data_IF_249118427103
#
_entry.id   IF_249118427103
#
_cell.length_a   1.000
_cell.length_b   1.000
_cell.length_c   1.000
_cell.angle_alpha   90.00
_cell.angle_beta   90.00
_cell.angle_gamma   90.00
#
_symmetry.space_group_name_H-M   'P 1'
#
loop_
_entity.id
_entity.type
_entity.pdbx_description
1 polymer ?
#
# COMPACT_ATOMS: atom_id res chain seq x y z
N UNK A 1 1.81 1.94 25.20
CA UNK A 1 1.56 3.07 25.11
C UNK A 1 0.58 3.64 23.50
N UNK A 2 -0.60 3.44 23.55
CA UNK A 2 -1.39 3.95 22.49
C UNK A 2 -1.51 5.11 21.89
N UNK A 3 -1.05 5.16 20.54
CA UNK A 3 -1.18 6.37 19.84
C UNK A 3 -2.09 7.00 19.62
N UNK A 4 -2.33 7.14 20.45
CA UNK A 4 -4.02 8.38 20.99
C UNK A 4 -3.48 9.67 21.69
N UNK A 5 -3.07 10.74 20.22
CA UNK A 5 -2.55 12.11 20.71
C UNK A 5 -1.57 12.26 20.62
N UNK A 6 -1.04 12.10 19.87
CA UNK A 6 0.18 13.09 19.10
C UNK A 6 -0.31 13.53 17.95
N UNK A 7 -0.14 15.33 18.69
CA UNK A 7 -0.76 16.23 17.65
C UNK A 7 -0.25 17.16 16.83
N UNK A 8 -0.66 16.90 15.64
CA UNK A 8 0.11 17.47 14.47
C UNK A 8 1.53 18.68 14.30
N UNK A 9 1.22 19.53 15.53
CA UNK A 9 2.13 20.04 16.03
C UNK A 9 3.66 19.07 16.53
N UNK A 10 3.10 18.30 17.64
CA UNK A 10 4.49 17.73 17.95
C UNK A 10 5.08 16.03 17.11
N UNK A 11 3.98 16.08 16.29
CA UNK A 11 4.84 15.07 15.10
C UNK A 11 5.55 15.89 14.13
N UNK A 12 5.24 17.61 13.80
CA UNK A 12 6.32 18.61 12.98
C UNK A 12 7.64 18.68 13.74
N UNK A 13 7.71 18.88 14.85
CA UNK A 13 8.38 18.81 16.17
C UNK A 13 9.47 17.84 16.14
N UNK A 14 8.95 16.53 15.87
CA UNK A 14 9.64 15.34 15.97
C UNK A 14 10.21 14.96 14.64
N UNK A 15 9.52 15.02 13.53
CA UNK A 15 9.90 14.05 12.58
C UNK A 15 9.74 15.03 10.90
N UNK A 16 9.29 15.83 11.36
CA UNK A 16 8.83 17.32 10.05
C UNK A 16 10.56 17.66 9.79
N UNK A 17 10.69 18.10 8.33
CA UNK A 17 11.91 18.29 7.52
C UNK A 17 11.59 19.78 7.26
N UNK A 18 12.23 20.47 7.07
CA UNK A 18 12.27 21.97 6.26
C UNK A 18 12.13 21.49 4.73
N UNK A 19 11.24 21.98 3.94
CA UNK A 19 11.44 21.64 2.73
C UNK A 19 11.05 20.70 2.12
N UNK A 20 10.93 19.37 3.26
CA UNK A 20 11.16 18.17 2.66
C UNK A 20 9.67 17.05 3.10
N UNK A 21 9.25 17.10 4.38
CA UNK A 21 8.36 16.64 5.16
C UNK A 21 7.70 17.44 6.09
N UNK A 22 5.96 17.46 5.82
CA UNK A 22 5.17 18.23 7.05
C UNK A 22 4.07 17.44 7.31
N UNK A 23 3.71 17.35 7.90
CA UNK A 23 2.39 17.20 9.01
C UNK A 23 1.38 17.91 8.81
N UNK A 24 -0.01 17.34 8.50
CA UNK A 24 -0.80 17.84 8.56
C UNK A 24 -2.25 17.42 8.76
N UNK A 25 -3.52 18.14 9.03
CA UNK A 25 -4.88 17.56 9.09
C UNK A 25 -5.54 17.14 7.65
N UNK A 26 -4.82 16.14 7.27
CA UNK A 26 -5.85 15.68 5.40
C UNK A 26 -7.56 15.10 5.87
N UNK A 27 -7.74 15.07 4.55
CA UNK A 27 -9.19 14.98 4.61
C UNK A 27 -9.69 13.44 6.11
N UNK A 28 -10.90 14.25 6.37
CA UNK A 28 -11.87 13.74 7.91
C UNK A 28 -10.50 13.84 8.95
N UNK A 29 -9.47 14.90 9.25
CA UNK A 29 -9.16 14.94 10.06
C UNK A 29 -8.19 14.00 10.12
N UNK A 30 -7.77 13.05 9.64
CA UNK A 30 -6.48 12.01 9.94
C UNK A 30 -5.10 12.77 9.78
N UNK A 31 -4.23 12.20 10.62
CA UNK A 31 -2.70 12.87 10.43
C UNK A 31 -2.07 12.68 9.00
N UNK A 32 -1.23 13.15 8.18
CA UNK A 32 -1.19 13.15 7.36
C UNK A 32 -0.05 13.63 7.14
N UNK A 33 1.03 12.90 6.50
CA UNK A 33 2.55 12.99 5.61
C UNK A 33 2.80 13.79 4.61
N UNK A 34 2.68 14.69 4.52
CA UNK A 34 3.11 15.54 3.09
C UNK A 34 4.47 15.37 2.73
N UNK A 35 4.97 14.49 1.57
CA UNK A 35 5.92 14.67 1.30
C UNK A 35 6.67 15.70 0.12
N UNK A 36 7.02 16.75 0.02
CA UNK A 36 7.38 17.82 -1.19
C UNK A 36 8.57 18.11 -0.99
N UNK A 37 9.50 17.44 -2.34
CA UNK A 37 10.79 17.39 -2.51
C UNK A 37 10.86 17.93 -3.94
N UNK A 38 12.39 18.52 -4.68
CA UNK A 38 12.45 18.58 -5.81
C UNK A 38 12.59 17.85 -7.15
N UNK A 39 12.47 16.53 -6.19
CA UNK A 39 12.24 14.76 -7.14
C UNK A 39 10.84 14.54 -6.99
N UNK A 40 10.17 14.50 -6.31
CA UNK A 40 8.84 13.57 -5.90
C UNK A 40 8.06 14.34 -4.96
N UNK A 41 6.49 14.08 -4.89
CA UNK A 41 5.88 14.34 -4.04
C UNK A 41 4.93 13.22 -3.92
N UNK A 42 4.43 12.98 -2.16
CA UNK A 42 3.78 12.03 -1.98
C UNK A 42 2.66 12.06 -0.42
N UNK A 43 1.84 11.74 -0.28
CA UNK A 43 1.04 11.79 1.04
C UNK A 43 0.75 10.47 1.34
N UNK A 44 0.74 10.14 2.82
CA UNK A 44 0.80 9.07 3.80
C UNK A 44 0.17 9.31 4.48
N UNK A 45 -0.89 8.47 4.82
CA UNK A 45 -1.62 8.87 5.99
C UNK A 45 -1.74 7.90 7.00
N UNK A 46 -1.54 8.24 8.56
CA UNK A 46 -0.62 7.53 9.68
C UNK A 46 -1.79 6.17 10.27
N UNK A 47 -2.85 6.76 9.68
CA UNK A 47 -4.28 5.45 9.23
C UNK A 47 -4.11 4.75 8.41
N UNK A 48 -3.56 3.27 8.93
CA UNK A 48 -3.20 2.61 7.82
C UNK A 48 -1.40 2.71 7.13
N UNK A 49 -0.89 3.36 7.73
CA UNK A 49 0.09 4.02 6.80
C UNK A 49 0.21 4.36 5.46
N UNK A 50 -1.27 5.14 4.78
CA UNK A 50 -1.50 3.90 3.81
C UNK A 50 -1.06 5.35 2.95
N UNK A 51 -0.27 4.60 1.94
CA UNK A 51 0.29 5.98 0.60
C UNK A 51 -1.00 6.25 -0.23
N UNK A 52 -1.18 7.41 -0.42
CA UNK A 52 -2.52 7.91 -0.74
C UNK A 52 -2.50 8.58 -2.30
N UNK A 53 -0.89 9.12 -2.57
CA UNK A 53 -0.68 9.85 -3.91
C UNK A 53 1.07 9.73 -3.63
N UNK A 54 1.33 9.87 -5.09
CA UNK A 54 2.50 9.50 -5.41
C UNK A 54 3.09 10.08 -6.69
N UNK A 55 3.84 11.04 -7.03
CA UNK A 55 4.05 12.12 -8.35
C UNK A 55 5.82 12.00 -8.12
N UNK A 56 6.51 11.59 -9.21
CA UNK A 56 8.10 11.83 -9.79
C UNK A 56 8.13 13.11 -10.15
N UNK A 57 8.71 13.89 -9.72
CA UNK A 57 9.06 15.49 -11.02
C UNK A 57 8.89 14.94 -12.39
N UNK A 58 7.98 15.92 -13.56
CA UNK A 58 7.86 16.03 -14.40
C UNK A 58 6.89 14.87 -15.10
N UNK A 59 6.45 14.30 -14.14
CA UNK A 59 5.37 12.36 -14.77
C UNK A 59 3.63 13.39 -13.93
N UNK A 60 3.00 12.37 -14.25
CA UNK A 60 1.19 12.22 -13.76
C UNK A 60 1.33 11.54 -12.65
N UNK A 61 0.83 11.80 -11.61
CA UNK A 61 0.41 10.90 -10.36
C UNK A 61 0.24 9.41 -10.87
N UNK A 62 0.68 8.74 -10.41
CA UNK A 62 0.84 7.00 -10.15
C UNK A 62 -0.40 6.66 -9.44
N UNK A 63 -0.99 6.92 -8.81
CA UNK A 63 -1.62 6.35 -7.67
C UNK A 63 -3.24 6.65 -8.06
N UNK A 64 -4.06 5.98 -7.72
CA UNK A 64 -5.53 6.39 -8.04
C UNK A 64 -6.52 6.29 -6.53
N UNK A 65 -6.63 7.49 -6.18
CA UNK A 65 -7.70 7.45 -5.04
C UNK A 65 -9.18 8.44 -5.22
N UNK A 66 -10.38 7.02 -4.34
CA UNK A 66 -11.19 7.38 -4.78
C UNK A 66 -11.67 8.57 -4.18
N UNK A 67 -12.71 9.33 -4.87
CA UNK A 67 -13.43 10.60 -4.29
C UNK A 67 -14.35 10.64 -3.59
N UNK A 68 -14.73 8.98 -3.35
CA UNK A 68 -15.73 8.55 -2.72
C UNK A 68 -15.61 7.91 -1.59
N UNK A 69 -13.84 7.82 -1.21
CA UNK A 69 -13.21 7.47 -0.20
C UNK A 69 -13.57 7.89 1.07
N UNK A 70 -14.34 7.47 2.33
CA UNK A 70 -14.67 8.10 3.78
C UNK A 70 -13.29 7.83 4.28
N UNK A 71 -13.10 9.16 4.74
CA UNK A 71 -11.64 9.26 5.59
C UNK A 71 -11.76 8.79 6.67
N UNK A 72 -12.48 7.97 7.59
CA UNK A 72 -12.99 7.89 9.14
C UNK A 72 -12.07 6.93 9.76
N UNK A 73 -11.77 7.02 10.86
CA UNK A 73 -10.60 6.32 11.94
C UNK A 73 -11.75 4.90 11.87
N UNK A 74 -11.06 3.29 11.49
CA UNK A 74 -11.26 2.70 11.83
C UNK A 74 -12.19 1.85 10.36
N UNK A 75 -12.62 2.95 9.26
CA UNK A 75 -12.51 2.58 8.02
C UNK A 75 -11.28 2.43 6.59
N UNK A 76 -11.30 1.38 5.64
CA UNK A 76 -10.30 1.57 4.79
C UNK A 76 -10.54 2.57 3.58
N UNK A 77 -9.22 3.08 3.40
CA UNK A 77 -9.48 4.41 2.74
C UNK A 77 -9.37 3.63 1.15
N UNK A 78 -9.92 4.20 0.34
CA UNK A 78 -10.23 3.34 -0.83
C UNK A 78 -9.51 4.10 -1.77
N UNK A 79 -8.76 3.13 -2.86
CA UNK A 79 -7.36 3.82 -3.69
C UNK A 79 -5.77 3.83 -2.65
N UNK A 80 -5.24 4.34 -3.81
CA UNK A 80 -3.57 4.71 -2.96
C UNK A 80 -2.93 2.82 -3.11
N UNK A 81 -2.43 2.59 -1.84
CA UNK A 81 -1.78 1.04 -1.31
C UNK A 81 -2.34 0.70 -0.41
N UNK A 82 -3.17 0.50 0.12
CA UNK A 82 -3.83 -0.32 1.33
C UNK A 82 -2.91 -1.52 1.56
N UNK A 83 -2.47 -1.22 2.98
CA UNK A 83 -1.19 -3.06 3.11
C UNK A 83 -2.84 -3.82 4.20
N UNK A 84 -3.10 -5.01 2.90
CA UNK A 84 -3.54 -6.09 2.97
C UNK A 84 -2.62 -6.73 4.33
N UNK A 85 -3.13 -7.27 5.81
CA UNK A 85 -2.10 -8.26 7.03
C UNK A 85 -3.28 -8.47 8.23
N UNK A 86 -2.98 -9.29 8.55
CA UNK A 86 -2.46 -10.34 8.18
C UNK A 86 -3.41 -11.86 7.40
N UNK A 87 -4.13 -11.35 6.50
CA UNK A 87 -4.47 -12.04 5.65
C UNK A 87 -5.47 -11.31 4.71
N UNK A 88 -5.24 -12.50 3.47
CA UNK A 88 -5.77 -11.63 2.46
C UNK A 88 -6.96 -12.12 1.95
N UNK A 89 -7.85 -11.00 1.96
CA UNK A 89 -9.61 -11.20 1.32
C UNK A 89 -10.46 -11.76 2.36
N UNK A 90 -10.97 -12.33 2.20
CA UNK A 90 -12.34 -13.10 3.69
C UNK A 90 -11.60 -14.02 4.59
N UNK A 91 -11.33 -13.55 6.11
CA UNK A 91 -10.85 -15.35 6.74
C UNK A 91 -11.95 -15.83 6.98
N UNK A 92 -11.96 -17.03 6.31
CA UNK A 92 -12.92 -18.12 6.28
C UNK A 92 -13.20 -18.80 7.74
N UNK A 93 -11.75 -18.83 8.67
CA UNK A 93 -12.55 -18.87 10.07
C UNK A 93 -13.01 -17.86 10.63
N UNK A 94 -12.94 -16.33 10.16
CA UNK A 94 -14.16 -15.42 11.07
C UNK A 94 -14.56 -14.38 10.62
N UNK A 95 -15.80 -14.99 9.96
CA UNK A 95 -16.30 -14.28 8.60
C UNK A 95 -16.60 -12.71 9.51
N UNK A 96 -16.85 -11.95 10.64
CA UNK A 96 -16.66 -11.26 10.96
C UNK A 96 -15.63 -10.43 10.80
N UNK A 97 -14.19 -10.71 11.00
CA UNK A 97 -13.17 -10.27 10.91
C UNK A 97 -13.17 -9.16 9.65
N UNK A 98 -12.40 -8.34 9.72
CA UNK A 98 -12.43 -7.20 8.74
C UNK A 98 -11.59 -8.13 7.36
N UNK A 99 -12.02 -7.60 6.07
CA UNK A 99 -11.30 -7.83 5.14
C UNK A 99 -10.54 -7.41 4.44
N UNK A 100 -9.46 -8.22 4.58
CA UNK A 100 -7.71 -7.86 4.20
C UNK A 100 -7.42 -7.50 5.57
N UNK A 101 -7.52 -8.38 6.73
CA UNK A 101 -6.79 -7.80 7.91
C UNK A 101 -6.97 -6.51 8.60
N UNK A 102 -6.89 -6.20 9.51
CA UNK A 102 -6.83 -5.01 10.20
C UNK A 102 -5.59 -3.91 9.71
N UNK A 103 -4.50 -4.19 9.65
CA UNK A 103 -3.58 -3.15 9.14
C UNK A 103 -3.36 -1.92 8.85
N UNK A 104 -4.60 -1.78 7.57
CA UNK A 104 -4.90 -0.97 6.80
C UNK A 104 -6.53 -0.08 7.47
N UNK A 105 -6.83 -0.22 8.47
CA UNK A 105 -7.36 -0.06 9.37
C UNK A 105 -7.54 0.69 10.61
N UNK A 106 -6.47 0.24 11.51
CA UNK A 106 -5.30 0.89 12.11
C UNK A 106 -4.51 2.13 12.39
N UNK A 107 -4.14 2.68 13.04
CA UNK A 107 -3.08 4.55 13.17
C UNK A 107 -1.57 3.08 13.62
N UNK A 108 -0.94 3.58 12.66
CA UNK A 108 0.82 3.11 12.63
C UNK A 108 1.69 4.30 13.31
N UNK A 109 2.34 4.39 14.29
CA UNK A 109 3.10 5.05 15.19
C UNK A 109 4.55 5.56 13.60
N UNK A 110 4.65 6.53 13.50
CA UNK A 110 6.13 6.69 12.81
C UNK A 110 7.31 6.68 13.54
N UNK A 111 7.85 5.68 13.32
CA UNK A 111 9.36 5.85 14.04
C UNK A 111 10.68 6.89 13.52
N UNK A 112 11.05 7.14 12.25
CA UNK A 112 11.46 8.20 11.46
C UNK A 112 11.19 8.30 10.17
N UNK A 113 11.74 9.67 10.24
CA UNK A 113 11.94 10.84 8.86
C UNK A 113 13.29 11.09 8.81
N UNK A 114 13.41 11.19 7.44
CA UNK A 114 15.05 11.16 6.88
C UNK A 114 14.97 12.02 5.47
N UNK A 115 15.73 12.60 5.39
CA UNK A 115 16.21 12.62 4.01
C UNK A 115 17.57 11.54 3.67
N UNK A 116 17.57 11.34 2.53
CA UNK A 116 18.66 10.27 2.32
C UNK A 116 19.44 10.96 0.84
N UNK A 117 20.36 10.52 0.33
CA UNK A 117 21.11 10.56 -0.88
C UNK A 117 20.02 10.80 -2.47
N UNK A 118 20.67 12.11 -2.88
CA UNK A 118 19.52 12.03 -4.04
C UNK A 118 18.27 12.68 -4.01
N UNK A 119 17.85 13.76 -2.94
CA UNK A 119 17.21 14.30 -2.68
C UNK A 119 15.76 13.02 -2.25
N UNK A 120 15.77 11.60 -2.29
CA UNK A 120 15.03 10.85 -1.27
C UNK A 120 14.65 11.60 0.18
N UNK A 121 12.94 10.82 0.30
CA UNK A 121 12.65 10.99 1.62
C UNK A 121 12.43 9.33 1.74
N UNK A 122 12.92 8.99 3.18
CA UNK A 122 12.60 7.63 4.05
C UNK A 122 11.76 8.00 4.94
N UNK A 123 10.46 7.11 4.84
CA UNK A 123 9.43 7.46 6.22
C UNK A 123 9.59 5.96 6.64
N UNK A 124 9.64 5.69 8.00
CA UNK A 124 9.18 4.68 8.89
C UNK A 124 8.08 4.37 9.61
N UNK A 125 7.84 3.40 9.75
CA UNK A 125 6.60 3.25 9.96
C UNK A 125 6.16 1.89 11.48
N UNK A 126 5.87 1.93 12.60
CA UNK A 126 5.75 0.93 12.97
C UNK A 126 3.86 0.31 13.44
N UNK A 127 3.44 -1.24 13.46
CA UNK A 127 2.59 -1.42 13.83
C UNK A 127 2.90 -2.36 15.04
N UNK A 128 2.50 -1.88 16.48
CA UNK A 128 2.32 -3.00 16.96
C UNK A 128 1.08 -4.66 17.74
N UNK A 129 1.31 -5.03 17.70
CA UNK A 129 0.04 -6.36 17.99
C UNK A 129 -0.40 -5.49 19.34
N UNK A 130 -1.57 -5.21 19.70
CA UNK A 130 -2.10 -5.48 21.47
C UNK A 130 -3.65 -5.89 20.85
N UNK A 131 -4.21 -5.81 22.36
CA UNK A 131 -5.47 -6.48 22.72
C UNK A 131 -6.35 -6.81 21.70
N UNK A 132 -7.05 -5.52 20.67
CA UNK A 132 -7.32 -5.37 19.44
C UNK A 132 -7.56 -6.12 18.29
N UNK A 133 -6.05 -6.67 18.15
CA UNK A 133 -5.40 -7.32 17.29
C UNK A 133 -5.26 -8.59 17.09
N UNK A 134 -5.01 -8.86 18.56
CA UNK A 134 -4.97 -10.42 19.03
C UNK A 134 -6.42 -10.85 18.98
N UNK A 135 -7.20 -10.08 19.50
CA UNK A 135 -8.65 -10.22 19.34
C UNK A 135 -8.94 -11.34 17.91
N UNK A 136 -8.68 -10.85 16.85
CA UNK A 136 -8.63 -11.29 15.44
C UNK A 136 -7.51 -12.33 14.71
N UNK A 137 -5.88 -12.04 15.31
CA UNK A 137 -5.01 -12.84 15.30
C UNK A 137 -4.15 -12.57 16.30
N UNK A 138 -4.42 -13.66 17.10
CA UNK A 138 -3.83 -14.08 18.42
C UNK A 138 -2.20 -14.26 18.24
N UNK A 139 -1.48 -13.12 17.88
CA UNK A 139 -0.36 -13.55 18.17
C UNK A 139 0.03 -11.95 18.48
N UNK A 140 1.42 -12.43 18.77
CA UNK A 140 2.81 -10.85 19.57
C UNK A 140 3.27 -10.69 17.93
N UNK A 141 3.61 -9.43 17.43
CA UNK A 141 4.33 -8.56 16.42
C UNK A 141 4.40 -7.68 16.56
N UNK A 142 5.30 -7.20 15.71
CA UNK A 142 5.52 -5.86 15.03
C UNK A 142 6.28 -5.80 13.57
N UNK A 143 5.13 -4.82 13.23
CA UNK A 143 4.98 -4.90 11.77
C UNK A 143 5.44 -3.11 11.37
N UNK A 144 6.77 -3.28 10.83
CA UNK A 144 7.40 -2.59 10.03
C UNK A 144 7.02 -1.93 8.80
N UNK A 145 6.77 -0.85 8.50
CA UNK A 145 6.76 -0.57 6.88
C UNK A 145 7.54 0.42 6.84
N UNK A 146 8.25 0.34 6.08
CA UNK A 146 9.29 1.25 5.17
C UNK A 146 9.18 2.12 3.49
N UNK A 147 8.67 3.44 3.50
CA UNK A 147 7.84 3.83 2.28
C UNK A 147 9.28 5.07 2.21
N UNK A 148 9.97 5.05 1.05
CA UNK A 148 11.23 5.58 0.23
C UNK A 148 10.60 5.92 -1.13
N UNK A 149 10.76 7.64 -0.90
CA UNK A 149 10.05 8.72 -1.86
C UNK A 149 11.03 9.26 -2.79
N UNK A 150 11.27 9.25 -3.87
CA UNK A 150 12.02 9.86 -4.99
C UNK A 150 11.55 9.65 -5.84
N UNK A 151 12.72 9.58 -7.14
CA UNK A 151 12.13 9.09 -8.49
C UNK A 151 11.53 7.84 -8.71
N UNK A 152 11.41 6.75 -7.50
CA UNK A 152 11.28 6.08 -7.39
C UNK A 152 10.22 6.15 -6.14
N UNK A 153 8.55 5.36 -6.27
CA UNK A 153 8.60 4.84 -5.07
C UNK A 153 8.84 3.65 -4.72
N UNK A 154 9.20 3.35 -3.48
CA UNK A 154 9.99 1.69 -2.59
C UNK A 154 9.06 1.85 -1.50
N UNK A 155 8.17 0.79 -1.36
CA UNK A 155 7.87 0.24 -0.14
C UNK A 155 8.01 -0.97 0.26
N UNK A 156 8.53 -1.42 1.89
CA UNK A 156 8.83 -2.31 2.36
C UNK A 156 8.35 -2.83 3.18
N UNK A 157 7.86 -4.04 3.80
CA UNK A 157 7.08 -4.32 5.00
C UNK A 157 7.71 -5.46 5.69
N UNK A 158 8.16 -5.66 7.08
CA UNK A 158 9.09 -6.29 7.69
C UNK A 158 8.54 -6.89 8.78
N UNK A 159 8.30 -8.32 9.07
CA UNK A 159 7.34 -8.75 10.33
C UNK A 159 8.09 -9.38 10.91
N UNK A 160 8.52 -8.65 12.54
CA UNK A 160 9.03 -9.31 13.74
C UNK A 160 7.86 -10.05 14.21
N UNK A 161 8.47 -11.21 14.56
CA UNK A 161 7.29 -12.81 15.50
C UNK A 161 7.90 -12.45 16.70
N UNK A 162 6.95 -11.47 17.29
CA UNK A 162 7.38 -11.68 19.06
C UNK A 162 7.38 -12.78 19.90
N UNK A 163 6.46 -13.82 19.51
CA UNK A 163 6.51 -15.13 20.34
C UNK A 163 7.79 -16.27 19.91
N UNK A 164 7.26 -17.01 20.60
CA UNK A 164 8.36 -18.17 20.84
C UNK A 164 7.64 -19.48 19.65
N UNK A 165 6.71 -18.79 19.00
CA UNK A 165 5.64 -20.07 17.81
C UNK A 165 5.84 -19.89 16.60
N UNK A 166 5.35 -20.73 15.87
CA UNK A 166 5.77 -20.25 14.44
C UNK A 166 4.24 -19.45 14.07
N UNK A 167 4.08 -18.34 13.31
CA UNK A 167 3.01 -17.79 13.20
C UNK A 167 2.80 -18.47 11.36
N UNK A 168 1.68 -18.06 11.07
CA UNK A 168 1.35 -17.92 9.43
C UNK A 168 0.82 -16.58 9.25
N UNK A 169 0.72 -15.89 8.31
CA UNK A 169 -0.12 -14.71 7.53
C UNK A 169 0.11 -14.58 6.04
N UNK A 170 -0.69 -14.12 5.80
CA UNK A 170 -0.82 -13.30 4.23
C UNK A 170 -0.55 -12.06 4.36
N UNK A 171 0.19 -11.22 2.97
CA UNK A 171 0.32 -9.65 3.08
C UNK A 171 0.22 -9.37 1.66
N UNK A 172 -0.63 -8.31 1.08
CA UNK A 172 0.11 -7.61 0.15
C UNK A 172 -0.20 -5.98 0.25
N UNK A 173 0.93 -5.63 -0.66
CA UNK A 173 0.58 -4.22 -1.04
C UNK A 173 -0.98 -4.16 -2.12
N UNK A 174 -1.76 -3.36 -1.98
CA UNK A 174 -2.82 -3.82 -2.53
C UNK A 174 -3.15 -2.26 -3.82
N UNK A 175 -2.01 -1.90 -4.51
CA UNK A 175 -1.92 -1.23 -5.83
C UNK A 175 -2.93 -0.52 -6.40
N UNK A 176 -3.35 0.50 -6.06
CA UNK A 176 -4.28 1.04 -6.90
C UNK A 176 -3.87 2.38 -8.14
N UNK A 177 -3.22 1.69 -9.26
CA UNK A 177 -2.89 2.44 -10.18
C UNK A 177 -3.91 3.64 -11.26
N UNK A 178 -3.57 5.20 -11.32
CA UNK A 178 -4.16 5.63 -12.26
C UNK A 178 -3.83 5.27 -13.33
N UNK A 179 -5.10 5.15 -13.92
CA UNK A 179 -5.01 5.06 -15.52
C UNK A 179 -5.88 5.69 -16.50
N UNK A 180 -6.07 6.26 -17.38
CA UNK A 180 -6.57 6.73 -18.51
C UNK A 180 -8.04 6.14 -18.88
N UNK A 181 -7.86 4.78 -19.45
CA UNK A 181 -8.87 3.87 -19.24
C UNK A 181 -8.68 2.50 -19.52
N UNK A 182 -9.09 1.73 -18.08
CA UNK A 182 -8.61 0.42 -18.14
C UNK A 182 -8.93 -0.47 -19.52
N UNK A 183 -9.86 -0.02 -20.30
CA UNK A 183 -9.61 -0.98 -21.57
C UNK A 183 -9.06 -0.79 -22.81
N UNK A 184 -8.06 0.29 -22.25
CA UNK A 184 -7.26 1.10 -22.91
C UNK A 184 -5.56 0.61 -22.61
N UNK A 185 -5.17 0.26 -21.33
CA UNK A 185 -4.28 -0.56 -20.80
C UNK A 185 -4.08 -2.07 -21.14
N UNK A 186 -2.85 -2.32 -20.78
CA UNK A 186 -2.38 -3.60 -20.56
C UNK A 186 -1.00 -3.43 -19.57
N UNK A 187 -0.94 -4.74 -19.18
CA UNK A 187 -0.14 -5.32 -17.76
C UNK A 187 0.68 -6.44 -18.83
N UNK A 188 1.95 -6.27 -18.82
CA UNK A 188 3.36 -7.57 -20.01
C UNK A 188 4.20 -7.58 -17.99
N UNK A 189 4.88 -8.83 -18.18
CA UNK A 189 5.17 -9.54 -17.72
C UNK A 189 4.43 -10.60 -16.64
N UNK A 190 3.55 -10.98 -17.15
CA UNK A 190 2.67 -12.23 -16.57
C UNK A 190 2.21 -13.34 -17.85
N UNK A 191 2.89 -13.20 -18.89
CA UNK A 191 2.38 -13.76 -20.33
C UNK A 191 2.91 -15.16 -19.48
N UNK A 192 2.42 -16.60 -20.24
CA UNK A 192 2.43 -17.60 -19.98
C UNK A 192 2.78 -18.00 -18.13
N UNK A 193 1.92 -17.08 -17.60
CA UNK A 193 2.05 -17.61 -16.11
C UNK A 193 0.66 -18.51 -15.56
N UNK A 194 0.90 -18.79 -14.44
CA UNK A 194 -0.55 -19.44 -13.82
C UNK A 194 -1.13 -18.52 -12.82
N UNK A 195 -2.57 -18.63 -13.15
CA UNK A 195 -3.25 -17.98 -12.37
C UNK A 195 -4.95 -18.60 -11.90
N UNK A 196 -5.16 -18.12 -11.24
CA UNK A 196 -6.81 -18.35 -10.11
C UNK A 196 -7.99 -17.44 -11.13
N UNK A 197 -8.39 -17.79 -11.57
CA UNK A 197 -9.67 -16.88 -12.03
C UNK A 197 -10.77 -16.76 -10.89
N UNK A 198 -10.94 -15.83 -10.38
CA UNK A 198 -11.62 -15.44 -9.05
C UNK A 198 -12.99 -15.20 -9.84
N UNK A 199 -13.44 -14.88 -10.86
CA UNK A 199 -14.70 -14.39 -11.53
C UNK A 199 -14.79 -15.72 -12.35
N UNK A 200 -14.30 -16.64 -11.86
CA UNK A 200 -14.40 -17.97 -12.73
C UNK A 200 -14.56 -18.80 -11.97
N UNK A 201 -15.04 -18.78 -10.83
CA UNK A 201 -15.52 -19.59 -9.76
C UNK A 201 -13.84 -19.83 -9.02
N UNK A 202 -12.69 -19.28 -8.86
CA UNK A 202 -11.27 -19.68 -8.77
C UNK A 202 -10.84 -20.47 -9.59
N UNK A 203 -11.18 -20.79 -10.91
CA UNK A 203 -10.26 -21.88 -11.76
C UNK A 203 -9.21 -21.77 -12.16
N UNK A 204 -8.10 -22.70 -11.98
CA UNK A 204 -7.01 -22.72 -12.32
C UNK A 204 -6.52 -22.38 -13.92
N UNK A 205 -5.89 -20.57 -14.63
CA UNK A 205 -5.28 -21.01 -15.70
C UNK A 205 -4.32 -20.63 -16.03
N UNK A 206 -3.91 -20.68 -17.45
CA UNK A 206 -3.07 -20.24 -17.71
C UNK A 206 -2.52 -18.71 -18.78
N UNK A 207 -2.18 -17.42 -18.27
CA UNK A 207 -2.28 -16.47 -19.42
C UNK A 207 -1.49 -17.17 -20.69
N UNK A 208 -2.32 -16.25 -21.66
CA UNK A 208 -1.92 -16.84 -23.00
C UNK A 208 -0.43 -15.38 -22.88
N UNK A 209 0.31 -15.75 -24.50
CA UNK A 209 1.14 -15.59 -25.35
C UNK A 209 1.07 -13.93 -25.23
N UNK A 210 0.67 -13.22 -23.96
CA UNK A 210 0.67 -11.75 -24.60
C UNK A 210 0.05 -11.39 -23.54
N UNK A 211 -0.17 -9.88 -23.61
CA UNK A 211 -0.31 -8.84 -22.07
C UNK A 211 -1.72 -9.31 -21.31
N UNK A 212 -1.99 -8.62 -20.59
CA UNK A 212 -3.41 -8.72 -20.17
C UNK A 212 -3.70 -7.49 -20.21
N UNK A 213 -5.07 -7.97 -21.06
CA UNK A 213 -6.26 -6.64 -21.32
C UNK A 213 -7.33 -6.83 -20.61
N UNK A 214 -8.34 -6.14 -20.70
CA UNK A 214 -9.52 -5.78 -19.36
C UNK A 214 -10.90 -5.10 -20.80
N UNK A 215 -11.32 -6.58 -20.79
CA UNK A 215 -12.63 -6.38 -21.54
C UNK A 215 -13.71 -6.28 -20.57
N UNK A 216 -13.52 -6.97 -19.17
CA UNK A 216 -14.76 -6.59 -18.75
C UNK A 216 -13.96 -6.88 -17.14
N UNK A 217 -14.98 -7.70 -15.96
CA UNK A 217 -14.45 -7.57 -14.95
C UNK A 217 -13.37 -8.26 -15.04
N UNK A 218 -12.50 -8.63 -14.18
CA UNK A 218 -11.17 -8.93 -13.90
C UNK A 218 -10.15 -9.11 -12.63
N UNK A 219 -10.42 -10.65 -11.97
CA UNK A 219 -9.81 -10.67 -10.79
C UNK A 219 -9.06 -11.70 -11.13
N UNK A 220 -7.52 -12.03 -10.73
CA UNK A 220 -6.77 -12.92 -10.91
C UNK A 220 -5.80 -12.46 -9.87
N UNK A 221 -5.26 -14.07 -9.51
CA UNK A 221 -4.36 -14.54 -8.89
C UNK A 221 -3.31 -15.39 -9.59
N UNK A 222 -2.17 -14.29 -10.06
CA UNK A 222 -0.91 -15.19 -10.42
C UNK A 222 -0.04 -15.51 -9.54
N UNK A 223 0.26 -16.87 -10.03
CA UNK A 223 0.96 -17.68 -9.12
C UNK A 223 2.71 -17.79 -9.22
N UNK A 224 3.84 -17.97 -8.49
CA UNK A 224 4.83 -18.46 -8.66
C UNK A 224 5.47 -17.71 -9.67
N UNK A 225 5.32 -16.19 -8.96
CA UNK A 225 5.99 -15.43 -10.09
C UNK A 225 6.52 -14.15 -9.58
N UNK A 226 7.58 -13.75 -9.45
CA UNK A 226 8.73 -12.74 -9.51
C UNK A 226 8.77 -11.77 -10.70
N UNK A 227 7.78 -12.16 -11.52
CA UNK A 227 8.12 -10.79 -12.52
C UNK A 227 7.95 -9.00 -12.64
N UNK A 228 9.11 -8.72 -13.19
CA UNK A 228 8.52 -7.23 -12.92
C UNK A 228 7.34 -6.94 -13.84
N UNK A 229 5.74 -6.42 -13.59
CA UNK A 229 5.34 -6.21 -14.66
C UNK A 229 5.21 -4.61 -14.99
N UNK A 230 4.90 -4.26 -16.00
CA UNK A 230 4.89 -2.74 -17.01
C UNK A 230 3.72 -3.09 -17.61
N UNK A 231 2.42 -1.97 -16.78
CA UNK A 231 1.25 -1.11 -17.44
C UNK A 231 1.14 -0.76 -18.50
N UNK A 232 1.31 0.04 -19.53
CA UNK A 232 1.04 0.29 -20.24
C UNK A 232 -0.03 1.55 -20.53
N UNK A 233 -0.18 2.52 -20.42
CA UNK A 233 -1.02 3.41 -20.76
C UNK A 233 -1.23 4.36 -22.25
N UNK A 234 -1.17 4.01 -23.26
CA UNK A 234 -1.02 4.72 -24.67
C UNK A 234 -1.88 5.90 -24.55
N UNK A 235 -2.60 6.57 -23.68
CA UNK A 235 -3.70 7.88 -24.24
C UNK A 235 -3.22 8.47 -23.17
N UNK A 236 -2.49 8.06 -21.87
CA UNK A 236 -1.15 8.90 -21.33
C UNK A 236 -0.32 9.28 -21.71
N UNK A 237 0.87 8.59 -22.44
CA UNK A 237 1.57 8.53 -23.48
C UNK A 237 3.02 7.64 -22.43
N UNK A 238 2.48 6.80 -21.21
CA UNK A 238 3.17 6.58 -19.88
C UNK A 238 3.12 5.11 -19.46
N UNK A 239 4.43 4.53 -19.11
CA UNK A 239 4.28 3.07 -18.73
C UNK A 239 4.91 3.59 -17.33
N UNK A 240 3.94 2.49 -16.36
CA UNK A 240 4.59 2.35 -15.11
C UNK A 240 5.11 0.80 -14.79
N UNK A 241 5.75 1.15 -14.46
CA UNK A 241 6.70 -0.63 -13.92
C UNK A 241 6.58 -0.31 -12.69
N UNK A 242 6.68 -2.15 -12.38
CA UNK A 242 5.92 -2.20 -10.99
C UNK A 242 6.85 -3.70 -10.88
N UNK A 243 7.76 -3.62 -9.40
CA UNK A 243 9.01 -4.89 -9.45
C UNK A 243 8.32 -5.46 -8.13
N UNK A 244 8.74 -6.04 -7.60
CA UNK A 244 8.37 -6.69 -6.42
C UNK A 244 9.31 -7.63 -6.18
N UNK A 245 9.79 -8.22 -4.87
CA UNK A 245 10.62 -9.22 -4.02
C UNK A 245 10.18 -10.54 -4.47
N UNK A 246 10.72 -11.46 -4.25
CA UNK A 246 9.72 -12.87 -4.35
C UNK A 246 9.59 -13.22 -3.23
#
# INVERSE_FOLDING_TARGET
MTSEGQSIDTLNERFGIVDAVAFDAGRGGLPRIVVATPVAEAHVYLHGAHVTHYQSAGHESVLFLSQQSSFNSGRPIRGGTPICFPWFGVNENMPDAPLHGFARTRPWQVTSARCTDGGKVELKFMLIGDEGTRAWWPHGFQLGFTVTVGDELTMSLELHNDTQTELSCEQALHTYFMVSDVRKVSVHGLENTTFFDKVDGGIRKRQPNGPVTFAGETDRVYQDTEAQCVLEDPPMGRRIINSKSG
#
